data_IF_985338491816
#
_entry.id   IF_985338491816
#
_cell.length_a   1.000
_cell.length_b   1.000
_cell.length_c   1.000
_cell.angle_alpha   90.00
_cell.angle_beta   90.00
_cell.angle_gamma   90.00
#
_symmetry.space_group_name_H-M   'P 1'
#
loop_
_entity.id
_entity.type
_entity.pdbx_description
1 polymer ?
#
# COMPACT_ATOMS: atom_id res chain seq x y z
N UNK A 1 -13.66 -15.79 3.51
CA UNK A 1 -12.24 -15.81 2.60
C UNK A 1 -11.69 -16.44 1.62
N UNK A 2 -11.27 -17.97 2.27
CA UNK A 2 -10.78 -18.81 1.74
C UNK A 2 -11.34 -19.16 0.50
N UNK A 3 -12.88 -18.95 0.36
CA UNK A 3 -13.85 -19.73 -0.79
C UNK A 3 -13.39 -18.58 -1.89
N UNK A 4 -14.30 -17.21 -1.56
CA UNK A 4 -13.50 -16.32 -3.06
C UNK A 4 -12.30 -15.89 -3.39
N UNK A 5 -11.00 -15.87 -2.55
CA UNK A 5 -9.41 -16.19 -2.59
C UNK A 5 -9.35 -17.55 -3.83
N UNK A 6 -9.81 -18.63 -3.53
CA UNK A 6 -9.86 -19.94 -4.78
C UNK A 6 -10.86 -19.51 -5.96
N UNK A 7 -12.10 -19.06 -4.93
CA UNK A 7 -12.47 -18.71 -7.01
C UNK A 7 -11.60 -17.65 -7.68
N UNK A 8 -11.55 -16.33 -7.45
CA UNK A 8 -10.79 -16.11 -8.26
C UNK A 8 -9.30 -16.41 -8.94
N UNK A 9 -8.54 -17.27 -8.04
CA UNK A 9 -7.43 -18.29 -8.25
C UNK A 9 -8.29 -18.88 -9.95
N UNK A 10 -9.27 -19.99 -9.07
CA UNK A 10 -9.86 -20.89 -10.06
C UNK A 10 -10.42 -20.28 -11.35
N UNK A 11 -11.18 -18.96 -11.47
CA UNK A 11 -11.66 -18.41 -13.00
C UNK A 11 -10.25 -17.32 -13.63
N UNK A 12 -9.36 -17.01 -12.97
CA UNK A 12 -8.02 -17.04 -13.35
C UNK A 12 -6.86 -18.30 -14.30
N UNK A 13 -7.10 -19.05 -13.48
CA UNK A 13 -6.24 -20.30 -14.14
C UNK A 13 -6.83 -20.52 -15.70
N UNK A 14 -8.28 -20.41 -15.54
CA UNK A 14 -9.35 -20.96 -16.46
C UNK A 14 -9.90 -20.24 -17.87
N UNK A 15 -9.17 -18.58 -17.41
CA UNK A 15 -9.13 -17.62 -18.48
C UNK A 15 -8.44 -17.83 -19.53
N UNK A 16 -9.10 -17.04 -20.90
CA UNK A 16 -8.08 -17.02 -21.78
C UNK A 16 -7.01 -15.96 -21.54
N UNK A 17 -6.56 -15.75 -20.63
CA UNK A 17 -5.52 -14.32 -20.34
C UNK A 17 -5.90 -13.43 -20.85
N UNK A 18 -7.23 -13.13 -20.94
CA UNK A 18 -7.98 -11.54 -21.25
C UNK A 18 -7.04 -10.51 -20.81
N UNK A 19 -6.63 -10.51 -19.69
CA UNK A 19 -5.31 -9.15 -19.03
C UNK A 19 -3.87 -9.46 -19.30
N UNK A 20 -3.62 -10.21 -19.66
CA UNK A 20 -2.12 -10.39 -20.21
C UNK A 20 -1.56 -9.36 -21.33
N UNK A 21 -1.96 -8.69 -22.10
CA UNK A 21 -1.37 -7.59 -22.92
C UNK A 21 -1.56 -6.26 -21.89
N UNK A 22 -1.72 -6.18 -21.19
CA UNK A 22 -2.27 -5.01 -20.00
C UNK A 22 -1.14 -5.17 -19.02
N UNK A 23 -0.45 -6.33 -19.00
CA UNK A 23 0.41 -6.38 -17.94
C UNK A 23 1.94 -6.11 -17.85
N UNK A 24 2.58 -4.71 -17.60
CA UNK A 24 3.49 -4.40 -18.00
C UNK A 24 4.69 -5.53 -17.63
N UNK A 25 4.73 -5.95 -16.45
CA UNK A 25 5.54 -6.98 -16.27
C UNK A 25 5.57 -8.06 -17.11
N UNK A 26 4.51 -8.66 -17.90
CA UNK A 26 4.46 -10.04 -18.82
C UNK A 26 5.42 -9.41 -20.36
N UNK A 27 5.07 -8.05 -20.67
CA UNK A 27 5.24 -7.32 -21.78
C UNK A 27 6.89 -7.08 -21.74
N UNK A 28 7.42 -7.08 -20.50
CA UNK A 28 8.83 -6.11 -20.27
C UNK A 28 9.66 -7.26 -20.20
N UNK A 29 9.28 -8.86 -19.91
CA UNK A 29 9.67 -9.88 -19.94
C UNK A 29 9.86 -10.89 -20.74
N UNK A 30 8.45 -10.79 -21.83
CA UNK A 30 8.22 -12.20 -22.49
C UNK A 30 8.09 -13.00 -22.58
N UNK A 31 7.23 -13.02 -20.70
CA UNK A 31 7.46 -14.13 -20.43
C UNK A 31 5.83 -14.69 -19.80
N UNK A 32 5.13 -16.10 -20.01
CA UNK A 32 4.37 -16.39 -19.61
C UNK A 32 4.16 -16.65 -17.93
N UNK A 33 5.22 -16.42 -17.41
CA UNK A 33 5.25 -16.85 -16.18
C UNK A 33 4.99 -15.33 -15.38
N UNK A 34 5.29 -14.73 -15.78
CA UNK A 34 4.99 -12.65 -15.25
C UNK A 34 3.98 -12.40 -15.71
N UNK A 35 2.90 -13.29 -16.41
CA UNK A 35 1.72 -12.37 -16.92
C UNK A 35 0.69 -12.22 -15.49
N UNK A 36 -0.59 -11.78 -15.53
CA UNK A 36 -1.43 -12.02 -14.10
C UNK A 36 -1.86 -12.91 -14.18
N UNK A 37 -1.83 -14.13 -15.40
CA UNK A 37 -2.60 -15.51 -15.12
C UNK A 37 -1.52 -16.31 -14.41
N UNK A 38 -0.20 -16.25 -14.48
CA UNK A 38 0.62 -17.17 -14.56
C UNK A 38 1.11 -16.95 -13.32
N UNK A 39 0.92 -15.82 -12.53
CA UNK A 39 0.87 -15.62 -11.29
C UNK A 39 -0.22 -16.26 -10.37
N UNK A 40 -1.15 -15.72 -10.40
CA UNK A 40 -2.15 -16.86 -9.94
C UNK A 40 -2.57 -18.25 -10.03
N UNK A 41 -1.91 -19.04 -11.52
CA UNK A 41 -1.92 -19.99 -11.64
C UNK A 41 -0.54 -20.82 -10.26
N UNK A 42 0.52 -19.96 -9.93
CA UNK A 42 1.37 -20.10 -9.13
C UNK A 42 0.50 -19.87 -7.24
N UNK A 43 -0.08 -18.66 -6.90
CA UNK A 43 -0.98 -18.49 -5.74
C UNK A 43 -1.73 -19.80 -6.21
N UNK A 44 -2.55 -20.42 -6.83
CA UNK A 44 -3.23 -21.27 -6.61
C UNK A 44 -3.04 -23.27 -6.15
N UNK A 45 -1.31 -23.08 -6.81
CA UNK A 45 -0.79 -23.98 -6.78
C UNK A 45 -0.25 -24.35 -5.15
N UNK A 46 -0.07 -23.16 -4.73
CA UNK A 46 0.61 -22.58 -3.06
C UNK A 46 -0.75 -22.71 -2.47
N UNK A 47 -1.91 -22.58 -2.89
CA UNK A 47 -3.10 -22.76 -2.06
C UNK A 47 -3.27 -23.98 -1.55
N UNK A 48 -3.32 -24.63 -2.92
CA UNK A 48 -4.20 -26.15 -2.84
C UNK A 48 -3.00 -27.06 -2.18
N UNK A 49 -1.99 -26.56 -2.25
CA UNK A 49 -0.50 -27.07 -1.61
C UNK A 49 -0.45 -28.55 -2.81
N UNK A 50 -0.53 -28.10 -4.42
CA UNK A 50 0.34 -29.18 -4.98
C UNK A 50 1.59 -28.94 -5.32
N UNK A 51 2.36 -27.51 -5.18
CA UNK A 51 3.30 -27.44 -5.37
C UNK A 51 4.05 -27.03 -3.73
N UNK A 52 5.60 -27.46 -3.52
CA UNK A 52 5.54 -26.48 -2.22
C UNK A 52 6.17 -24.90 -2.69
N UNK A 53 6.42 -24.10 -1.73
CA UNK A 53 6.86 -23.06 -1.97
C UNK A 53 8.17 -23.07 -2.63
N UNK A 54 8.62 -22.30 -3.81
CA UNK A 54 9.97 -22.29 -3.93
C UNK A 54 10.56 -20.84 -4.55
N UNK A 55 11.78 -20.65 -4.57
CA UNK A 55 12.10 -18.78 -4.15
C UNK A 55 11.86 -18.94 -5.89
N UNK A 56 11.88 -19.64 -7.03
CA UNK A 56 11.14 -19.06 -8.71
C UNK A 56 10.08 -18.44 -8.30
N UNK A 57 8.62 -18.95 -7.64
CA UNK A 57 7.59 -19.10 -7.21
C UNK A 57 7.42 -17.16 -7.08
N UNK A 58 7.96 -17.43 -5.49
CA UNK A 58 7.97 -16.12 -5.13
C UNK A 58 8.40 -14.81 -5.43
N UNK A 59 9.80 -15.07 -6.57
CA UNK A 59 10.03 -14.11 -7.49
C UNK A 59 8.89 -13.61 -8.50
N UNK A 60 8.43 -14.47 -9.26
CA UNK A 60 7.74 -14.43 -10.25
C UNK A 60 6.45 -13.77 -9.15
N UNK A 61 6.19 -13.92 -8.33
CA UNK A 61 4.65 -13.03 -7.36
C UNK A 61 5.24 -11.68 -7.20
N UNK A 62 6.58 -11.45 -7.00
CA UNK A 62 6.92 -10.28 -6.27
C UNK A 62 7.38 -9.40 -7.74
N UNK A 63 6.85 -9.82 -9.06
CA UNK A 63 6.84 -9.13 -10.02
C UNK A 63 5.82 -8.57 -10.53
N UNK A 64 4.76 -8.59 -9.79
CA UNK A 64 3.69 -7.86 -9.64
C UNK A 64 3.56 -6.54 -9.47
N UNK A 65 3.46 -5.42 -9.81
CA UNK A 65 3.60 -3.85 -9.83
C UNK A 65 2.69 -3.26 -9.13
N UNK A 66 1.50 -3.85 -9.02
CA UNK A 66 -0.24 -3.29 -8.09
C UNK A 66 -0.58 -2.69 -9.10
N UNK A 67 -0.37 -2.10 -10.37
CA UNK A 67 -1.13 -0.96 -11.31
C UNK A 67 -2.18 -1.54 -11.76
N UNK A 68 -2.61 -2.64 -11.09
CA UNK A 68 -4.20 -2.55 -11.14
C UNK A 68 -4.94 -3.17 -12.81
N UNK A 69 -4.09 -2.85 -13.81
CA UNK A 69 -4.67 -3.00 -15.47
C UNK A 69 -5.32 -4.36 -15.33
N UNK A 70 -4.77 -5.34 -14.69
CA UNK A 70 -5.67 -6.80 -14.66
C UNK A 70 -7.01 -7.11 -14.65
N UNK A 71 -7.65 -5.81 -13.46
CA UNK A 71 -8.74 -6.02 -13.14
C UNK A 71 -9.58 -5.00 -13.85
N UNK A 72 -9.00 -3.90 -15.10
CA UNK A 72 -9.92 -3.31 -15.73
C UNK A 72 -10.51 -4.12 -17.10
N UNK A 73 -9.44 -5.11 -17.30
CA UNK A 73 -9.50 -6.17 -18.49
C UNK A 73 -10.49 -7.81 -17.80
N UNK A 74 -10.80 -7.70 -16.57
CA UNK A 74 -11.16 -9.14 -16.07
C UNK A 74 -12.86 -9.23 -16.12
N UNK A 75 -13.27 -9.93 -16.89
CA UNK A 75 -14.60 -10.30 -17.03
C UNK A 75 -14.91 -10.90 -15.64
N UNK A 76 -13.82 -11.57 -15.00
CA UNK A 76 -14.23 -12.56 -13.77
C UNK A 76 -14.77 -11.79 -12.52
N UNK A 77 -14.33 -10.00 -12.77
CA UNK A 77 -13.85 -9.18 -11.64
C UNK A 77 -12.73 -9.48 -10.78
N UNK A 78 -11.79 -10.14 -10.73
CA UNK A 78 -11.01 -11.03 -9.79
C UNK A 78 -9.82 -9.52 -9.65
N UNK A 79 -9.80 -10.48 -7.98
CA UNK A 79 -8.85 -8.93 -7.67
C UNK A 79 -7.11 -9.74 -7.45
N UNK A 80 -6.57 -9.40 -8.55
CA UNK A 80 -5.41 -10.36 -8.79
C UNK A 80 -4.48 -9.58 -7.83
N UNK A 81 -4.19 -8.62 -7.75
CA UNK A 81 -3.13 -7.63 -6.82
C UNK A 81 -3.60 -8.44 -4.98
N UNK A 82 -4.38 -8.57 -4.76
CA UNK A 82 -4.80 -8.72 -3.50
C UNK A 82 -5.06 -10.17 -3.30
N UNK A 83 -5.51 -11.17 -4.39
CA UNK A 83 -5.14 -12.46 -3.71
C UNK A 83 -3.03 -12.96 -3.91
N UNK A 84 -2.42 -11.99 -5.19
CA UNK A 84 -1.21 -12.05 -4.60
C UNK A 84 -0.31 -11.60 -3.79
N UNK A 85 -0.96 -10.60 -2.93
CA UNK A 85 -0.74 -10.15 -1.47
C UNK A 85 -0.91 -10.96 -0.36
N UNK A 86 -1.83 -12.38 -0.31
CA UNK A 86 -1.74 -13.31 0.14
C UNK A 86 -0.50 -14.45 0.05
N UNK A 87 -0.21 -14.45 -0.95
CA UNK A 87 0.65 -14.99 -1.50
C UNK A 87 2.30 -14.57 -1.04
N UNK A 88 1.90 -13.58 -1.34
CA UNK A 88 3.33 -12.50 -0.59
C UNK A 88 3.18 -12.43 0.76
N UNK A 89 2.12 -12.87 1.62
CA UNK A 89 2.43 -13.09 3.19
C UNK A 89 2.41 -14.58 3.31
N UNK A 90 2.36 -15.45 2.84
CA UNK A 90 2.82 -16.79 3.25
C UNK A 90 4.52 -17.02 2.61
N UNK A 91 4.67 -15.86 1.67
CA UNK A 91 6.40 -15.76 1.66
C UNK A 91 7.08 -15.42 2.62
N UNK A 92 6.40 -14.32 3.09
CA UNK A 92 7.23 -13.25 4.42
C UNK A 92 7.08 -14.19 5.66
N UNK A 93 5.92 -15.00 5.33
CA UNK A 93 5.51 -15.73 7.32
C UNK A 93 6.30 -16.74 7.05
N UNK A 94 7.09 -17.21 5.74
CA UNK A 94 7.87 -18.60 5.70
C UNK A 94 9.38 -18.41 5.43
N UNK A 95 10.01 -16.83 5.93
CA UNK A 95 11.22 -16.35 5.71
C UNK A 95 11.53 -16.69 4.09
N UNK A 96 11.02 -16.90 3.13
CA UNK A 96 11.15 -16.99 1.52
C UNK A 96 11.26 -15.68 0.90
N UNK A 97 10.36 -14.72 1.11
CA UNK A 97 10.64 -12.87 0.70
C UNK A 97 11.87 -12.91 -0.14
N UNK A 98 12.57 -12.28 -1.09
CA UNK A 98 13.35 -11.53 -1.50
C UNK A 98 13.82 -10.86 -0.87
N UNK A 99 15.13 -10.85 -0.25
CA UNK A 99 16.21 -10.16 0.41
C UNK A 99 15.60 -8.14 0.22
N UNK A 100 15.09 -7.82 -0.85
CA UNK A 100 14.83 -6.23 -0.74
C UNK A 100 13.58 -5.85 0.04
N UNK A 101 12.98 -6.61 0.22
CA UNK A 101 11.33 -6.96 1.43
C UNK A 101 12.05 -7.03 2.61
N UNK A 102 13.41 -7.59 3.12
CA UNK A 102 13.32 -7.44 4.40
C UNK A 102 13.84 -5.87 5.08
N UNK A 103 14.70 -5.49 3.87
CA UNK A 103 15.17 -4.17 3.71
C UNK A 103 14.07 -3.21 4.36
N UNK A 104 12.89 -3.23 3.41
CA UNK A 104 12.06 -2.54 3.91
C UNK A 104 11.34 -2.48 5.55
N UNK A 105 11.09 -3.37 5.41
CA UNK A 105 10.91 -4.17 7.35
C UNK A 105 11.59 -3.18 7.94
N UNK A 106 13.21 -3.54 7.72
CA UNK A 106 14.41 -2.83 8.71
C UNK A 106 13.77 -1.05 8.40
N UNK A 107 13.84 -0.68 7.59
CA UNK A 107 13.74 0.61 7.58
C UNK A 107 12.42 0.95 8.39
N UNK A 108 11.17 0.59 8.06
CA UNK A 108 9.97 0.61 8.98
C UNK A 108 10.11 0.32 10.96
N UNK A 109 11.02 -0.68 11.16
CA UNK A 109 10.84 -1.20 12.19
C UNK A 109 12.11 0.55 12.80
N UNK A 110 13.57 0.75 12.04
CA UNK A 110 13.79 1.79 12.40
C UNK A 110 13.19 3.02 12.29
N UNK A 111 12.31 4.03 11.66
CA UNK A 111 11.86 5.33 11.38
C UNK A 111 10.30 5.60 10.74
N UNK A 112 9.84 3.79 10.78
CA UNK A 112 8.30 3.91 10.72
C UNK A 112 8.12 4.69 9.08
N UNK A 113 8.62 4.48 8.38
CA UNK A 113 8.71 4.75 6.77
C UNK A 113 9.66 3.61 6.36
N UNK A 114 9.36 3.65 4.55
CA UNK A 114 10.35 3.06 3.78
C UNK A 114 11.65 3.56 3.18
N UNK A 115 11.73 4.62 3.73
CA UNK A 115 13.02 5.37 3.39
C UNK A 115 14.15 5.25 4.25
N UNK A 116 14.00 4.94 5.39
CA UNK A 116 14.55 4.87 6.82
C UNK A 116 15.57 6.28 6.85
N UNK A 117 14.71 7.30 7.14
CA UNK A 117 15.05 8.61 7.02
C UNK A 117 13.90 9.46 8.28
N UNK A 118 14.23 10.29 8.91
CA UNK A 118 13.62 11.41 10.10
C UNK A 118 13.23 12.30 8.77
N UNK A 119 12.02 11.94 8.04
CA UNK A 119 10.93 12.50 7.22
C UNK A 119 10.79 14.06 7.55
N UNK A 120 9.98 13.79 8.70
CA UNK A 120 9.42 14.99 9.58
C UNK A 120 10.76 16.32 10.38
N UNK A 121 11.86 15.79 10.08
CA UNK A 121 13.13 16.93 10.53
C UNK A 121 13.26 16.97 8.87
N UNK A 122 13.06 16.22 8.01
CA UNK A 122 13.53 16.81 6.37
C UNK A 122 12.51 18.02 6.06
N UNK A 123 11.18 17.79 6.36
CA UNK A 123 9.99 18.56 5.63
C UNK A 123 9.95 19.58 6.76
N UNK A 124 10.38 19.76 7.68
CA UNK A 124 9.90 21.11 9.33
C UNK A 124 10.51 22.36 8.12
N UNK A 125 11.37 22.45 7.60
CA UNK A 125 11.74 23.71 7.18
C UNK A 125 10.87 24.21 5.96
N UNK A 126 9.71 23.45 5.41
CA UNK A 126 8.71 23.94 4.44
C UNK A 126 7.15 23.61 5.24
N UNK A 127 7.20 23.28 6.37
CA UNK A 127 5.70 23.73 7.08
C UNK A 127 5.53 24.99 7.13
N UNK A 128 4.11 25.49 7.22
CA UNK A 128 3.97 26.89 7.55
C UNK A 128 4.51 27.55 8.84
N UNK A 129 4.82 28.51 8.76
CA UNK A 129 5.71 29.21 9.81
C UNK A 129 4.59 29.35 10.99
N UNK A 130 3.30 29.71 10.63
CA UNK A 130 2.46 29.72 11.82
C UNK A 130 2.13 27.93 12.34
N UNK A 131 2.57 28.49 13.15
CA UNK A 131 1.73 26.69 14.10
C UNK A 131 0.14 26.45 13.83
N UNK A 132 0.20 24.85 12.91
CA UNK A 132 -1.39 24.77 12.93
C UNK A 132 -2.31 24.91 13.86
N UNK A 133 -3.19 26.02 13.46
CA UNK A 133 -4.06 25.94 14.74
C UNK A 133 -4.96 24.55 15.73
N UNK A 134 -4.41 24.38 16.45
CA UNK A 134 -4.76 22.92 17.36
C UNK A 134 -6.21 23.18 17.39
N UNK A 135 -6.63 22.49 16.34
CA UNK A 135 -8.26 21.85 15.47
C UNK A 135 -8.69 20.34 16.17
N UNK A 136 -10.03 20.02 15.79
CA UNK A 136 -9.83 18.65 15.03
C UNK A 136 -10.48 18.85 14.11
N UNK A 137 -10.86 19.84 13.36
CA UNK A 137 -11.70 19.98 11.97
C UNK A 137 -10.66 19.12 10.67
N UNK A 138 -9.49 19.68 10.23
CA UNK A 138 -8.86 19.30 9.06
C UNK A 138 -7.45 18.32 9.78
N UNK A 139 -7.14 17.57 9.26
CA UNK A 139 -6.16 16.78 8.97
C UNK A 139 -4.89 16.88 8.03
N UNK A 140 -3.92 17.52 7.69
CA UNK A 140 -3.15 17.33 6.66
C UNK A 140 -1.95 16.43 7.29
N UNK A 141 -2.60 14.95 6.69
CA UNK A 141 -1.69 14.10 6.31
C UNK A 141 -0.53 13.87 5.11
N UNK A 142 0.58 14.41 4.80
CA UNK A 142 1.56 14.34 3.55
C UNK A 142 2.09 12.68 3.69
N UNK A 143 2.06 12.57 1.76
CA UNK A 143 2.99 11.32 1.77
C UNK A 143 4.29 11.54 2.10
N UNK A 144 4.22 10.25 2.90
CA UNK A 144 6.00 9.80 3.13
C UNK A 144 6.90 10.22 1.51
N UNK A 145 6.29 10.23 0.19
CA UNK A 145 6.97 10.30 -0.65
C UNK A 145 7.16 11.58 -1.33
N UNK A 146 6.03 12.85 -0.57
CA UNK A 146 6.07 13.93 -0.72
C UNK A 146 7.32 14.51 0.42
N UNK A 147 6.98 14.18 1.34
CA UNK A 147 8.35 14.73 2.76
C UNK A 147 9.84 13.83 2.08
N UNK A 148 10.14 13.29 1.37
CA UNK A 148 11.11 12.32 0.96
C UNK A 148 11.55 13.18 -0.50
N UNK A 149 10.98 13.20 -1.33
CA UNK A 149 11.69 13.52 -2.70
C UNK A 149 10.97 14.81 -2.87
N UNK A 150 10.16 15.62 -2.09
CA UNK A 150 9.51 17.41 -2.86
C UNK A 150 8.93 17.75 -1.57
N UNK A 151 9.93 18.15 -0.57
CA UNK A 151 9.56 18.84 0.79
C UNK A 151 9.08 20.27 0.37
N UNK A 152 9.46 20.85 -0.23
CA UNK A 152 9.33 22.20 -0.88
C UNK A 152 7.62 22.42 -1.19
N UNK A 153 6.66 21.26 -1.34
CA UNK A 153 5.25 21.47 -1.87
C UNK A 153 4.42 21.13 -0.95
N UNK A 154 4.84 21.17 0.53
CA UNK A 154 4.31 21.46 1.37
C UNK A 154 3.87 22.55 1.88
N UNK A 155 4.91 23.46 1.27
CA UNK A 155 4.34 25.25 1.66
C UNK A 155 2.95 25.44 0.73
N UNK A 156 3.19 24.83 -0.80
CA UNK A 156 2.40 25.09 -1.76
C UNK A 156 0.79 24.58 -1.00
N UNK A 157 0.49 23.58 -0.24
CA UNK A 157 -0.83 23.02 0.15
C UNK A 157 -1.26 23.80 1.28
N UNK A 158 -0.58 24.27 1.67
CA UNK A 158 -1.17 24.89 3.15
C UNK A 158 -1.39 26.68 2.46
N UNK A 159 -0.45 26.64 1.17
CA UNK A 159 -0.74 28.29 0.35
C UNK A 159 -2.17 28.08 -0.52
N UNK A 160 -2.67 27.09 -0.11
CA UNK A 160 -3.93 26.44 -0.87
C UNK A 160 -5.02 26.50 0.09
N UNK A 161 -4.97 25.51 1.40
CA UNK A 161 -5.37 25.74 2.14
C UNK A 161 -6.10 27.21 2.75
N UNK A 162 -4.98 28.02 2.38
CA UNK A 162 -5.45 29.53 3.23
C UNK A 162 -6.15 30.45 1.88
N UNK A 163 -6.01 30.03 0.48
CA UNK A 163 -6.73 30.50 -0.50
C UNK A 163 -7.97 29.99 -0.79
N UNK A 164 -8.62 28.86 -0.34
CA UNK A 164 -9.51 28.16 0.18
C UNK A 164 -10.25 28.27 0.70
N UNK A 165 -9.88 29.14 2.12
CA UNK A 165 -10.61 29.62 3.23
C UNK A 165 -10.46 28.43 4.78
N UNK A 166 -9.87 27.57 3.91
CA UNK A 166 -9.92 26.32 5.04
C UNK A 166 -8.86 26.87 6.13
N UNK A 167 -9.11 26.94 7.51
CA UNK A 167 -8.74 27.34 8.44
C UNK A 167 -8.49 25.86 9.40
N UNK A 168 -7.40 26.40 10.44
CA UNK A 168 -7.26 25.16 11.82
C UNK A 168 -6.67 23.88 11.13
N UNK A 169 -6.21 24.03 10.19
CA UNK A 169 -5.26 22.42 9.30
C UNK A 169 -4.48 22.36 10.37
N UNK A 170 -4.13 21.11 10.87
CA UNK A 170 -3.65 20.37 11.76
C UNK A 170 -2.71 19.71 10.84
N UNK A 171 -0.94 19.13 11.35
CA UNK A 171 -0.59 18.00 11.08
C UNK A 171 -0.55 17.19 12.04
N UNK A 172 -0.16 15.51 11.47
CA UNK A 172 -0.03 14.56 12.36
C UNK A 172 1.49 14.16 12.97
N UNK A 173 1.25 14.34 13.98
CA UNK A 173 2.87 14.69 14.75
C UNK A 173 3.05 13.04 15.41
N UNK A 174 2.70 11.81 14.77
CA UNK A 174 3.04 10.67 15.52
C UNK A 174 4.24 10.12 15.05
N UNK A 175 4.95 9.55 15.31
CA UNK A 175 5.69 8.76 14.65
C UNK A 175 6.03 8.18 13.50
N UNK A 176 4.53 7.76 13.42
CA UNK A 176 3.98 7.38 12.04
C UNK A 176 4.56 8.14 10.73
N UNK A 177 5.72 7.80 9.54
CA UNK A 177 5.72 9.22 8.89
C UNK A 177 5.16 8.31 7.05
N UNK A 178 4.38 6.76 7.71
CA UNK A 178 3.99 6.55 6.07
C UNK A 178 2.82 5.59 6.41
N UNK A 179 1.34 5.89 5.79
CA UNK A 179 0.60 5.36 5.86
C UNK A 179 0.34 3.61 5.79
N UNK A 180 1.47 2.84 5.86
CA UNK A 180 2.04 1.34 5.69
C UNK A 180 1.37 0.55 4.51
N UNK A 181 1.25 0.98 3.40
CA UNK A 181 1.17 0.58 2.00
C UNK A 181 2.23 -0.08 1.79
N UNK A 182 2.92 0.45 1.70
CA UNK A 182 4.32 -0.66 0.74
C UNK A 182 4.29 -1.43 2.18
N UNK A 183 4.00 -1.79 3.64
CA UNK A 183 3.91 -3.26 4.30
C UNK A 183 2.95 -4.55 3.54
N UNK A 184 1.67 -3.96 4.01
CA UNK A 184 0.48 -4.45 3.11
C UNK A 184 0.94 -5.01 1.60
N UNK A 185 1.10 -3.95 0.86
CA UNK A 185 1.42 -4.66 -0.46
C UNK A 185 2.76 -5.84 -0.67
N UNK A 186 3.61 -5.63 0.55
CA UNK A 186 5.13 -6.62 0.16
C UNK A 186 4.67 -8.16 0.81
N UNK A 187 3.47 -8.20 2.14
CA UNK A 187 2.77 -9.56 2.93
C UNK A 187 3.46 -9.07 4.51
N UNK A 188 3.42 -8.07 4.49
CA UNK A 188 3.81 -7.68 6.24
C UNK A 188 2.62 -7.60 6.75
N UNK A 189 1.67 -7.84 6.73
CA UNK A 189 -0.29 -8.00 7.18
C UNK A 189 -0.08 -7.37 8.48
N UNK A 190 1.29 -8.32 9.79
CA UNK A 190 0.78 -7.68 11.00
C UNK A 190 1.47 -6.48 11.38
N UNK A 191 2.39 -5.65 10.55
CA UNK A 191 3.03 -4.76 10.60
C UNK A 191 2.37 -3.62 10.03
N UNK A 192 2.09 -3.99 9.09
CA UNK A 192 0.56 -2.95 8.39
C UNK A 192 -0.55 -2.75 9.25
N UNK A 193 -0.77 -3.89 10.30
CA UNK A 193 -1.84 -3.82 10.99
C UNK A 193 -1.55 -2.69 12.11
N UNK A 194 -0.42 -2.76 12.91
CA UNK A 194 -0.03 -2.20 13.64
C UNK A 194 0.20 -0.18 13.25
N UNK A 195 0.82 -0.40 12.13
CA UNK A 195 0.88 0.86 11.60
C UNK A 195 -0.60 1.75 11.41
N UNK A 196 -1.80 0.58 11.07
CA UNK A 196 -3.37 1.15 10.92
C UNK A 196 -3.52 1.63 12.31
N UNK A 197 -3.35 0.73 13.68
CA UNK A 197 -3.98 1.00 14.41
C UNK A 197 -3.59 2.44 15.19
N UNK A 198 -2.52 2.64 14.98
CA UNK A 198 -1.64 3.72 15.94
C UNK A 198 -1.93 4.99 14.79
N UNK A 199 -2.30 4.60 13.77
CA UNK A 199 -2.99 5.98 12.70
C UNK A 199 -4.30 6.25 12.94
N UNK A 200 -4.57 5.08 12.90
CA UNK A 200 -6.34 5.64 13.43
C UNK A 200 -6.66 6.22 14.58
N UNK A 201 -5.99 5.76 15.62
CA UNK A 201 -5.83 6.38 17.30
C UNK A 201 -5.50 7.95 17.18
N UNK A 202 -4.64 7.96 16.52
CA UNK A 202 -3.96 9.58 16.37
C UNK A 202 -4.69 10.50 15.26
N UNK A 203 -5.83 9.99 14.43
CA UNK A 203 -6.70 10.66 13.13
C UNK A 203 -8.20 10.64 13.21
N UNK A 204 -8.50 9.60 13.94
CA UNK A 204 -9.92 9.40 14.37
C UNK A 204 -11.14 10.13 14.53
N UNK A 205 -10.24 11.41 15.33
CA UNK A 205 -11.45 12.44 16.22
C UNK A 205 -11.14 13.80 15.11
N UNK A 206 -10.58 14.18 13.88
CA UNK A 206 -10.63 14.59 12.88
C UNK A 206 -12.19 14.70 12.30
N UNK A 207 -12.45 15.60 11.67
CA UNK A 207 -13.27 15.64 10.84
C UNK A 207 -13.17 15.21 9.16
N UNK A 208 -12.28 15.88 8.62
CA UNK A 208 -11.40 15.55 7.86
C UNK A 208 -9.77 15.11 7.31
N UNK A 209 -9.23 13.98 7.04
CA UNK A 209 -7.94 13.59 7.23
C UNK A 209 -7.78 14.08 5.25
N UNK A 210 -6.94 14.26 5.06
CA UNK A 210 -6.86 14.87 3.52
C UNK A 210 -5.01 15.03 3.53
N UNK A 211 -5.05 13.86 2.32
CA UNK A 211 -3.42 13.37 2.11
C UNK A 211 -3.42 13.95 0.77
N UNK A 212 -2.19 14.21 0.19
CA UNK A 212 -1.67 14.37 -1.02
C UNK A 212 -0.89 12.99 -1.92
N UNK A 213 -1.02 12.12 -0.91
CA UNK A 213 -0.63 10.56 -1.62
C UNK A 213 -1.90 9.83 -2.32
N UNK A 214 -2.09 9.35 -3.43
CA UNK A 214 -3.46 8.68 -3.91
C UNK A 214 -3.10 7.51 -3.13
N UNK A 215 -2.13 6.27 -3.41
CA UNK A 215 -1.88 5.56 -2.31
C UNK A 215 -2.40 6.01 -0.73
N UNK A 216 -1.78 6.83 -0.39
CA UNK A 216 -2.84 7.14 1.11
C UNK A 216 -3.73 7.35 1.17
N UNK A 217 -4.85 7.59 0.38
CA UNK A 217 -5.97 7.99 0.60
C UNK A 217 -6.67 6.60 0.41
N UNK A 218 -6.35 6.42 -0.63
CA UNK A 218 -6.42 4.59 -0.53
C UNK A 218 -6.74 3.72 1.29
N UNK A 219 -5.45 3.89 1.21
CA UNK A 219 -5.12 2.78 2.66
C UNK A 219 -5.77 3.17 3.49
N UNK A 220 -6.31 4.95 3.84
CA UNK A 220 -6.81 5.21 4.91
C UNK A 220 -8.11 5.00 4.80
N UNK A 221 -8.74 4.92 3.56
CA UNK A 221 -9.85 4.89 3.50
C UNK A 221 -10.49 3.55 3.48
N UNK A 222 -9.66 2.96 3.06
CA UNK A 222 -10.76 1.34 2.37
C UNK A 222 -9.74 0.30 3.15
N UNK A 223 -8.18 0.21 3.36
CA UNK A 223 -7.38 -0.72 3.49
C UNK A 223 -7.76 -0.76 5.02
N UNK A 224 -7.36 0.54 5.99
CA UNK A 224 -7.53 0.41 7.26
C UNK A 224 -9.58 0.24 8.00
N UNK A 225 -10.50 0.63 7.21
CA UNK A 225 -11.18 0.05 7.52
C UNK A 225 -11.59 -1.54 7.03
N UNK A 226 -11.36 -2.07 6.26
CA UNK A 226 -11.21 -3.54 5.84
C UNK A 226 -10.36 -3.80 7.53
N UNK A 227 -9.38 -3.36 8.02
CA UNK A 227 -8.81 -3.69 9.08
C UNK A 227 -9.81 -3.82 10.68
N UNK A 228 -10.89 -2.98 10.34
CA UNK A 228 -11.78 -2.47 12.00
C UNK A 228 -11.40 -1.24 11.83
N UNK A 229 -10.43 -0.46 11.37
CA UNK A 229 -10.03 0.94 11.49
C UNK A 229 -10.80 2.29 10.40
N UNK A 230 -12.10 2.35 11.04
CA UNK A 230 -12.82 3.08 9.67
C UNK A 230 -12.56 4.49 10.21
N UNK A 231 -12.00 5.34 9.54
CA UNK A 231 -12.23 6.59 9.74
C UNK A 231 -12.89 7.38 9.25
N UNK A 232 -13.88 6.90 7.99
CA UNK A 232 -15.53 7.07 7.83
C UNK A 232 -16.67 7.00 9.33
N UNK A 233 -17.02 8.12 9.41
CA UNK A 233 -18.27 8.92 10.95
C UNK A 233 -19.75 8.01 9.64
#
# INVERSE_FOLDING_TARGET
MRSELKKMMDYCTYCPKMCRFSCPTAEATASETYTPWGKMEIARWLTDKTLPLSEAMVAAVYQCVNCLHCQQYCEHGNDVPSALAEIRRMAVENYAAPAPVYTLEERFAAANNPYGLDLYERARAHWPQAAPKQGKEVLFQPSCHTMHYFPERLGVYFELFEKLGIEGVSVVETPIQCCGAPLDALGFRAEFQEVAEVQYYSMKDYKWVVSDGPECCVTLKQKYAAQGFSLEK
#
